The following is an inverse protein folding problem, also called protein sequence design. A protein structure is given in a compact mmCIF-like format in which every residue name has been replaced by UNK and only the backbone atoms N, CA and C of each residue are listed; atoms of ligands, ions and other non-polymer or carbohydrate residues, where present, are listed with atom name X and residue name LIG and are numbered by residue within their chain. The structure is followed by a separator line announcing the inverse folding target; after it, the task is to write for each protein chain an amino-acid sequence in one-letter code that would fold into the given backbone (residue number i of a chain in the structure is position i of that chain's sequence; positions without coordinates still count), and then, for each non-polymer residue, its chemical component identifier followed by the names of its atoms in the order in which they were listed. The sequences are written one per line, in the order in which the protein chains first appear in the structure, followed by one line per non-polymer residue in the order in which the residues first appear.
data_IF_352426671173
#
_entry.id   IF_352426671173
#
_cell.length_a   1.000
_cell.length_b   1.000
_cell.length_c   1.000
_cell.angle_alpha   90.00
_cell.angle_beta   90.00
_cell.angle_gamma   90.00
#
_symmetry.space_group_name_H-M   'P 1'
#
loop_
_entity.id
_entity.type
_entity.pdbx_description
1 polymer ?
#
# COMPACT_ATOMS: atom_id res chain seq x y z
N UNK A 1 16.94 -12.80 -17.28
CA UNK A 1 16.75 -11.42 -16.75
C UNK A 1 15.27 -12.08 -15.35
N UNK A 2 15.18 -12.19 -14.51
CA UNK A 2 14.36 -12.49 -13.03
C UNK A 2 13.39 -11.57 -13.32
N UNK A 3 12.13 -11.91 -13.00
CA UNK A 3 10.55 -10.76 -12.94
C UNK A 3 10.85 -9.46 -12.12
N UNK A 4 11.61 -10.16 -10.94
CA UNK A 4 11.71 -9.37 -9.98
C UNK A 4 12.74 -7.79 -10.19
N UNK A 5 14.01 -8.25 -11.30
CA UNK A 5 14.69 -7.06 -11.80
C UNK A 5 14.11 -6.13 -12.52
N UNK A 6 13.46 -6.55 -13.38
CA UNK A 6 12.39 -6.01 -14.44
C UNK A 6 11.41 -5.01 -13.78
N UNK A 7 11.05 -5.75 -12.86
CA UNK A 7 9.96 -5.05 -11.63
C UNK A 7 10.57 -3.64 -11.01
N UNK A 8 11.60 -4.31 -10.42
CA UNK A 8 12.58 -3.10 -9.52
C UNK A 8 12.92 -2.06 -10.52
N UNK A 9 13.46 -2.26 -11.94
CA UNK A 9 14.08 -1.13 -12.99
C UNK A 9 12.91 -0.26 -13.49
N UNK A 10 11.63 -0.83 -13.72
CA UNK A 10 10.64 -0.16 -13.65
C UNK A 10 9.25 0.51 -12.67
N UNK A 11 10.40 0.35 -11.07
CA UNK A 11 9.22 0.62 -10.06
C UNK A 11 9.95 1.86 -9.17
N UNK A 12 11.42 2.06 -9.74
CA UNK A 12 12.37 2.29 -9.16
C UNK A 12 11.68 4.23 -8.82
N UNK A 13 11.52 4.74 -9.91
CA UNK A 13 11.11 5.92 -10.12
C UNK A 13 9.67 6.40 -10.06
N UNK A 14 9.29 5.45 -9.61
CA UNK A 14 7.11 5.75 -9.69
C UNK A 14 7.09 6.41 -8.69
N UNK A 15 5.64 6.99 -8.78
CA UNK A 15 5.06 7.80 -7.73
C UNK A 15 4.26 6.99 -6.69
N UNK A 16 4.04 5.71 -6.79
CA UNK A 16 3.05 4.85 -6.68
C UNK A 16 3.64 3.91 -5.77
N UNK A 17 3.19 3.68 -4.54
CA UNK A 17 3.91 2.44 -4.11
C UNK A 17 3.87 0.95 -4.56
N UNK A 18 5.12 0.33 -4.75
CA UNK A 18 4.92 -0.59 -5.41
C UNK A 18 5.71 -1.75 -4.48
N UNK A 19 5.13 -3.10 -3.53
CA UNK A 19 5.81 -3.91 -3.26
C UNK A 19 5.52 -5.24 -3.53
N UNK A 20 6.58 -6.20 -3.79
CA UNK A 20 6.01 -7.63 -4.62
C UNK A 20 6.30 -8.54 -2.64
N UNK A 21 5.28 -9.96 -3.23
CA UNK A 21 5.45 -10.68 -1.85
C UNK A 21 5.57 -12.15 -2.85
N UNK A 22 6.06 -12.82 -2.13
CA UNK A 22 6.05 -14.48 -2.65
C UNK A 22 4.03 -14.73 -1.93
N UNK A 23 3.75 -16.22 -2.45
CA UNK A 23 2.80 -16.51 -2.66
C UNK A 23 2.24 -17.24 -0.70
N UNK A 24 2.82 -17.13 -0.45
CA UNK A 24 2.62 -17.93 0.90
C UNK A 24 1.33 -17.20 1.81
N UNK A 25 -0.06 -17.48 1.81
CA UNK A 25 -0.92 -16.81 2.10
C UNK A 25 -1.34 -17.04 3.80
N UNK A 26 -1.03 -18.37 4.03
CA UNK A 26 -1.15 -19.22 5.76
C UNK A 26 -0.12 -18.24 6.43
N UNK A 27 -0.88 -18.04 7.74
CA UNK A 27 -0.07 -17.07 8.95
C UNK A 27 1.61 -17.72 9.06
N UNK A 28 2.32 -16.62 8.90
CA UNK A 28 2.06 -15.49 8.95
C UNK A 28 1.86 -14.55 7.69
N UNK A 29 1.24 -15.31 6.81
CA UNK A 29 1.24 -14.72 5.11
C UNK A 29 2.68 -13.89 4.77
N UNK A 30 2.35 -13.57 3.56
CA UNK A 30 3.03 -13.65 2.26
C UNK A 30 4.16 -12.41 2.99
N UNK A 31 5.54 -12.48 2.27
CA UNK A 31 6.79 -12.13 2.68
C UNK A 31 7.10 -11.08 1.46
N UNK A 32 7.20 -10.00 1.93
CA UNK A 32 8.04 -9.12 1.16
C UNK A 32 9.21 -9.44 0.53
N UNK A 33 9.39 -9.39 -0.66
CA UNK A 33 10.48 -9.66 -1.51
C UNK A 33 11.41 -8.56 -2.17
N UNK A 34 10.66 -7.29 -2.46
CA UNK A 34 10.87 -6.13 -2.64
C UNK A 34 9.58 -4.67 -2.09
N UNK A 35 10.30 -3.65 -2.47
CA UNK A 35 9.74 -2.79 -1.90
C UNK A 35 10.50 -1.62 -2.87
N UNK A 36 9.57 -0.53 -3.08
CA UNK A 36 9.87 0.61 -4.24
C UNK A 36 10.40 1.72 -3.10
N UNK A 37 11.37 2.81 -3.17
CA UNK A 37 11.10 4.20 -2.37
C UNK A 37 10.01 4.48 -2.13
N UNK A 38 8.66 4.35 -3.28
CA UNK A 38 7.56 5.04 -2.86
C UNK A 38 7.00 4.32 -1.65
N UNK A 39 6.76 3.05 -1.88
CA UNK A 39 6.34 2.19 -0.61
C UNK A 39 6.96 2.50 0.54
N UNK A 40 8.13 2.61 0.82
CA UNK A 40 9.24 3.14 1.73
C UNK A 40 8.58 4.37 2.44
N UNK A 41 8.41 5.77 1.49
CA UNK A 41 7.77 6.64 2.29
C UNK A 41 6.53 6.72 2.39
N UNK A 42 5.83 6.08 1.86
CA UNK A 42 3.78 5.19 2.01
C UNK A 42 3.62 5.04 3.41
N UNK A 43 4.83 3.80 3.63
CA UNK A 43 4.71 3.28 5.29
C UNK A 43 4.84 3.85 6.54
N UNK A 44 6.45 4.85 5.94
CA UNK A 44 7.26 5.45 6.87
C UNK A 44 8.18 4.65 7.31
N UNK A 45 8.73 3.63 7.11
CA UNK A 45 9.81 2.97 7.60
C UNK A 45 10.73 2.81 6.19
N UNK A 46 12.51 2.04 6.66
CA UNK A 46 13.33 2.09 5.53
C UNK A 46 13.11 0.41 4.85
N UNK A 47 13.64 0.78 3.73
CA UNK A 47 13.49 -0.76 2.62
C UNK A 47 13.83 -1.78 3.50
N UNK A 48 15.27 -1.28 3.60
CA UNK A 48 16.17 -2.56 4.24
C UNK A 48 15.26 -3.51 5.51
N UNK A 49 14.71 -2.63 6.43
CA UNK A 49 13.56 -2.93 7.44
C UNK A 49 12.28 -3.77 7.23
N UNK A 50 11.76 -3.09 5.88
CA UNK A 50 10.42 -3.70 4.81
C UNK A 50 10.60 -4.95 4.32
N UNK A 51 11.99 -5.12 3.66
CA UNK A 51 12.11 -6.67 2.68
C UNK A 51 12.17 -7.81 4.01
N UNK A 52 11.66 -8.40 3.65
CA UNK A 52 11.54 -10.10 4.28
C UNK A 52 10.32 -10.11 5.87
N UNK A 53 9.85 -8.87 5.41
CA UNK A 53 9.00 -8.99 6.91
C UNK A 53 7.00 -9.01 6.08
N UNK A 54 6.44 -9.23 7.06
CA UNK A 54 4.71 -9.75 6.13
C UNK A 54 4.13 -8.15 5.92
N UNK A 55 3.35 -7.52 5.23
CA UNK A 55 2.58 -6.49 4.85
C UNK A 55 1.66 -6.41 6.20
N UNK A 56 1.34 -7.24 6.99
CA UNK A 56 0.83 -7.08 8.32
C UNK A 56 1.18 -6.15 9.05
N UNK A 57 2.43 -5.86 8.94
CA UNK A 57 3.01 -4.70 9.93
C UNK A 57 2.03 -3.48 10.10
N UNK A 58 1.58 -2.99 8.95
CA UNK A 58 0.95 -1.99 8.23
C UNK A 58 -0.57 -1.82 9.24
N UNK A 59 -1.21 -3.36 9.49
CA UNK A 59 -2.60 -3.21 9.98
C UNK A 59 -2.71 -2.98 11.28
N UNK A 60 -3.91 -2.71 11.87
CA UNK A 60 -4.11 -2.39 13.32
C UNK A 60 -5.42 -1.92 13.62
N UNK A 61 -5.82 -1.28 14.59
CA UNK A 61 -6.64 -1.59 15.44
C UNK A 61 -8.50 -1.11 14.44
N UNK A 62 -8.02 -0.24 13.71
CA UNK A 62 -9.56 0.75 12.70
C UNK A 62 -9.37 -0.22 11.39
N UNK A 63 -8.35 -1.49 11.54
CA UNK A 63 -7.98 -2.25 10.14
C UNK A 63 -9.33 -3.10 10.07
N UNK A 64 -10.24 -2.98 9.08
CA UNK A 64 -11.43 -3.32 8.92
C UNK A 64 -11.43 -5.36 8.65
N UNK A 65 -11.89 -6.42 9.47
CA UNK A 65 -11.77 -7.71 9.43
C UNK A 65 -12.30 -7.74 8.48
N UNK A 66 -12.98 -7.62 7.88
CA UNK A 66 -14.57 -7.60 6.40
C UNK A 66 -13.86 -7.82 5.16
N UNK A 67 -12.93 -6.49 5.51
CA UNK A 67 -12.26 -6.19 4.22
C UNK A 67 -11.22 -7.20 4.30
N UNK A 68 -10.15 -7.10 5.25
CA UNK A 68 -8.88 -8.42 5.43
C UNK A 68 -9.58 -9.44 4.94
N UNK A 69 -10.28 -10.38 5.50
CA UNK A 69 -11.16 -11.52 4.50
C UNK A 69 -11.18 -11.68 3.16
N UNK A 70 -12.25 -10.40 2.95
CA UNK A 70 -12.31 -10.26 1.39
C UNK A 70 -11.18 -10.78 0.72
N UNK A 71 -9.95 -9.53 1.23
CA UNK A 71 -8.53 -9.16 0.57
C UNK A 71 -7.72 -11.05 0.65
N UNK A 72 -7.91 -12.12 1.96
CA UNK A 72 -7.30 -12.99 1.98
C UNK A 72 -8.48 -14.23 1.17
N UNK A 73 -9.25 -13.95 0.85
CA UNK A 73 -9.85 -15.09 0.06
C UNK A 73 -9.50 -14.58 -1.09
N UNK A 74 -9.23 -13.41 -2.09
CA UNK A 74 -8.89 -13.08 -3.15
C UNK A 74 -7.52 -13.80 -3.45
N UNK A 75 -6.44 -13.27 -2.54
CA UNK A 75 -5.33 -13.93 -2.65
C UNK A 75 -5.03 -15.25 -2.75
N UNK A 76 -6.09 -16.08 -1.85
CA UNK A 76 -6.36 -17.12 -1.78
C UNK A 76 -6.77 -18.14 -3.15
N UNK A 77 -7.95 -17.60 -4.05
CA UNK A 77 -8.00 -17.69 -4.83
C UNK A 77 -6.92 -17.46 -5.96
N UNK A 78 -5.52 -16.70 -6.17
CA UNK A 78 -5.11 -16.32 -7.00
C UNK A 78 -5.54 -15.06 -7.61
N UNK A 79 -6.45 -14.49 -7.55
CA UNK A 79 -7.16 -13.46 -8.20
C UNK A 79 -6.74 -12.26 -7.93
N UNK A 80 -7.02 -11.16 -8.56
CA UNK A 80 -6.91 -9.18 -8.11
C UNK A 80 -7.46 -9.19 -6.95
N UNK A 81 -7.09 -8.16 -5.97
CA UNK A 81 -7.85 -7.40 -4.96
C UNK A 81 -7.77 -6.20 -5.19
N UNK A 82 -8.90 -5.54 -5.27
CA UNK A 82 -8.76 -3.88 -5.39
C UNK A 82 -9.69 -3.47 -4.22
N UNK A 83 -9.04 -2.76 -3.37
CA UNK A 83 -10.00 -1.99 -2.22
C UNK A 83 -9.18 -1.00 -1.66
N UNK A 84 -10.09 -0.75 -0.25
CA UNK A 84 -8.77 0.28 0.90
C UNK A 84 -9.58 -0.30 2.25
N UNK A 85 -7.95 0.11 2.54
CA UNK A 85 -7.59 -0.59 4.00
C UNK A 85 -7.72 0.74 5.09
N UNK A 86 -7.68 0.79 6.14
CA UNK A 86 -6.91 1.76 7.12
C UNK A 86 -5.77 1.24 7.87
N UNK A 87 -4.48 1.80 7.30
CA UNK A 87 -2.95 1.11 7.46
C UNK A 87 -2.44 2.03 8.41
N UNK A 88 -1.41 1.74 9.15
CA UNK A 88 -0.44 2.87 10.38
C UNK A 88 1.15 2.55 9.41
N UNK A 89 1.19 3.49 9.56
CA UNK A 89 2.53 4.06 9.04
C UNK A 89 3.64 3.65 10.33
N UNK A 90 5.23 3.70 10.19
CA UNK A 90 6.19 3.21 11.17
C UNK A 90 6.03 4.34 12.59
N UNK A 91 5.03 5.42 12.31
CA UNK A 91 4.88 6.42 13.33
C UNK A 91 3.69 5.86 13.87
N UNK A 92 2.96 5.19 13.56
CA UNK A 92 1.53 5.21 14.15
C UNK A 92 0.24 5.84 13.79
N UNK A 93 0.86 6.89 12.58
CA UNK A 93 -0.29 7.88 12.01
C UNK A 93 -1.28 6.75 11.25
N UNK A 94 -2.32 7.05 11.16
CA UNK A 94 -3.07 6.29 10.26
C UNK A 94 -2.84 7.02 9.11
N UNK A 95 -3.63 5.54 7.76
CA UNK A 95 -3.84 6.40 6.67
C UNK A 95 -4.59 5.76 5.63
N UNK A 96 -5.79 6.05 4.97
CA UNK A 96 -6.61 5.23 3.78
C UNK A 96 -5.25 4.97 2.74
N UNK A 97 -5.21 3.45 2.88
CA UNK A 97 -4.16 3.14 2.05
C UNK A 97 -5.48 2.63 0.60
N UNK A 98 -5.07 2.80 -0.82
CA UNK A 98 -5.70 2.02 -1.74
C UNK A 98 -5.11 0.93 -1.99
N UNK A 99 -5.42 -0.12 -2.35
CA UNK A 99 -4.43 -1.14 -2.66
C UNK A 99 -5.04 -1.74 -3.92
N UNK A 100 -3.88 -2.19 -5.09
CA UNK A 100 -4.36 -2.87 -6.24
C UNK A 100 -3.70 -4.06 -6.04
N UNK A 101 -4.00 -5.29 -5.83
CA UNK A 101 -3.05 -6.69 -5.52
C UNK A 101 -2.96 -7.38 -6.31
N UNK A 102 -2.22 -8.06 -7.29
CA UNK A 102 -2.39 -8.99 -8.76
C UNK A 102 -1.54 -10.06 -8.50
N UNK A 103 -1.63 -11.14 -9.20
CA UNK A 103 -1.30 -12.60 -8.90
C UNK A 103 -0.05 -12.44 -9.81
N UNK A 104 0.87 -12.82 -9.04
CA UNK A 104 2.48 -12.54 -10.39
C UNK A 104 1.96 -14.38 -10.75
N UNK A 105 2.09 -14.54 -12.15
CA UNK A 105 2.40 -16.01 -12.52
C UNK A 105 3.52 -16.29 -13.66
N UNK A 106 4.35 -17.28 -13.22
CA UNK A 106 5.25 -18.15 -14.05
C UNK A 106 4.75 -18.18 -15.28
N UNK A 107 5.83 -18.48 -16.41
CA UNK A 107 5.40 -18.86 -17.49
C UNK A 107 4.65 -20.18 -17.67
N UNK A 108 4.16 -20.80 -16.91
CA UNK A 108 3.78 -22.21 -17.05
C UNK A 108 2.44 -21.92 -16.41
N UNK A 109 2.57 -20.18 -16.33
CA UNK A 109 0.43 -20.02 -15.37
C UNK A 109 0.37 -20.15 -13.68
N UNK A 110 1.50 -20.74 -13.31
CA UNK A 110 1.39 -21.11 -11.67
C UNK A 110 1.75 -19.74 -11.21
N UNK A 111 0.76 -19.47 -9.79
CA UNK A 111 1.03 -18.73 -8.97
C UNK A 111 2.78 -18.61 -8.49
N UNK A 112 3.67 -17.45 -8.30
CA UNK A 112 4.68 -17.17 -8.14
C UNK A 112 5.14 -16.00 -6.82
N UNK A 113 3.86 -15.19 -7.24
CA UNK A 113 3.84 -14.33 -6.06
C UNK A 113 3.01 -13.47 -5.95
N UNK A 114 2.96 -11.84 -5.66
CA UNK A 114 2.05 -11.45 -5.81
C UNK A 114 2.63 -9.42 -6.28
N UNK A 115 1.64 -8.54 -6.55
CA UNK A 115 2.36 -7.31 -6.60
C UNK A 115 1.16 -6.37 -5.88
N UNK A 116 1.71 -5.69 -5.08
CA UNK A 116 0.38 -4.91 -5.02
C UNK A 116 1.19 -3.36 -5.18
N UNK A 117 0.03 -2.35 -5.47
CA UNK A 117 0.08 -0.91 -5.99
C UNK A 117 -0.01 -0.19 -4.83
N UNK A 118 0.15 0.95 -3.82
CA UNK A 118 -0.53 1.39 -3.05
C UNK A 118 -0.41 2.52 -3.32
N UNK A 119 -1.46 3.01 -2.44
CA UNK A 119 -1.39 4.51 -1.84
C UNK A 119 -2.07 5.26 -1.55
N UNK A 120 -2.14 6.21 -0.61
CA UNK A 120 -2.77 7.19 0.29
C UNK A 120 -3.83 7.94 -0.47
N UNK A 121 -4.94 7.80 -0.06
CA UNK A 121 -6.35 8.12 -0.48
C UNK A 121 -6.55 8.88 0.37
N UNK A 122 -7.84 9.96 0.06
CA UNK A 122 -8.61 11.39 1.26
C UNK A 122 -10.01 11.15 0.56
N UNK A 123 -10.82 11.17 1.03
CA UNK A 123 -12.18 10.99 0.58
C UNK A 123 -12.41 12.42 0.28
N UNK A 124 -13.06 12.48 -1.34
CA UNK A 124 -13.34 13.84 -1.89
C UNK A 124 -14.53 14.28 -1.10
N UNK A 125 -14.32 16.09 -0.82
CA UNK A 125 -14.99 16.63 -0.50
C UNK A 125 -15.77 16.86 -1.62
N UNK A 126 -17.38 17.09 -1.39
CA UNK A 126 -18.36 17.43 -2.35
C UNK A 126 -18.48 16.57 -3.14
N UNK A 127 -19.92 16.64 -3.90
CA UNK A 127 -20.68 15.95 -4.83
C UNK A 127 -19.65 15.32 -5.89
N UNK A 128 -19.47 14.12 -6.06
CA UNK A 128 -19.08 13.94 -7.54
C UNK A 128 -19.70 14.40 -8.53
N UNK A 129 -18.84 15.44 -9.43
CA UNK A 129 -19.56 16.53 -10.66
C UNK A 129 -19.71 15.02 -11.58
N UNK A 130 -20.89 14.26 -11.85
CA UNK A 130 -21.47 13.61 -12.73
C UNK A 130 -20.99 12.61 -13.19
N UNK A 131 -19.67 12.23 -13.21
CA UNK A 131 -18.73 11.46 -13.80
C UNK A 131 -18.75 10.07 -12.97
N UNK A 132 -17.68 9.05 -13.07
CA UNK A 132 -17.75 7.60 -12.71
C UNK A 132 -16.42 8.26 -11.24
N UNK A 133 -16.13 9.37 -10.94
CA UNK A 133 -14.98 9.46 -9.98
C UNK A 133 -15.34 9.03 -8.87
N UNK A 134 -14.92 7.78 -8.57
CA UNK A 134 -14.70 6.70 -6.72
C UNK A 134 -14.87 7.84 -6.01
N UNK A 135 -15.45 7.33 -4.36
CA UNK A 135 -15.39 7.94 -3.06
C UNK A 135 -14.26 8.60 -2.86
N UNK A 136 -13.06 8.36 -3.38
CA UNK A 136 -11.16 8.57 -2.69
C UNK A 136 -10.67 9.43 -4.06
N UNK A 137 -9.70 9.74 -3.43
CA UNK A 137 -8.77 10.66 -4.34
C UNK A 137 -7.32 10.47 -4.00
N UNK A 138 -6.27 10.67 -4.40
CA UNK A 138 -4.80 10.74 -4.07
C UNK A 138 -4.58 11.58 -3.27
N UNK A 139 -3.75 11.10 -2.24
CA UNK A 139 -3.82 12.20 -0.93
C UNK A 139 -2.37 12.72 -1.81
N UNK A 140 -2.38 14.36 -1.86
CA UNK A 140 -1.15 15.55 -1.94
C UNK A 140 -0.13 15.41 -0.85
N UNK A 141 -0.61 14.54 0.19
CA UNK A 141 0.26 14.79 1.38
C UNK A 141 1.41 13.33 1.54
N UNK A 142 0.71 12.48 0.86
CA UNK A 142 1.68 10.96 0.79
C UNK A 142 3.08 10.96 0.00
N UNK A 143 3.05 12.14 -1.07
CA UNK A 143 4.11 12.23 -2.07
C UNK A 143 5.08 13.44 -1.74
N UNK A 144 4.68 13.95 -1.04
CA UNK A 144 5.53 15.26 -0.95
C UNK A 144 7.07 14.83 -0.16
N UNK A 145 8.08 15.06 -0.65
CA UNK A 145 9.39 14.77 -0.31
C UNK A 145 10.06 15.53 0.81
N UNK A 146 9.56 16.84 1.17
CA UNK A 146 9.43 17.72 2.21
C UNK A 146 7.99 17.77 3.22
N UNK A 147 7.04 16.85 2.97
CA UNK A 147 5.93 16.99 4.11
C UNK A 147 5.83 16.61 5.43
N UNK A 148 7.53 16.01 5.57
CA UNK A 148 7.19 15.73 7.44
C UNK A 148 7.75 16.96 7.93
N UNK A 149 8.41 18.03 7.31
CA UNK A 149 8.74 19.45 7.93
C UNK A 149 7.99 20.30 8.65
N UNK A 150 6.99 20.44 8.09
CA UNK A 150 5.58 21.11 8.24
C UNK A 150 4.75 20.52 9.02
N UNK A 151 4.80 19.43 9.35
CA UNK A 151 3.15 19.13 10.87
C UNK A 151 4.35 19.09 12.12
N UNK A 152 5.66 19.54 12.28
CA UNK A 152 6.17 20.09 13.88
C UNK A 152 5.90 21.63 14.31
N UNK A 153 5.64 22.08 13.20
CA UNK A 153 4.95 23.64 12.91
C UNK A 153 3.74 23.74 13.22
N UNK A 154 3.54 23.82 14.47
CA UNK A 154 2.28 23.90 15.75
C UNK A 154 1.68 25.53 15.09
N UNK A 155 0.65 25.08 13.55
CA UNK A 155 0.35 26.72 13.59
C UNK A 155 -1.24 26.39 13.25
N UNK A 156 -1.91 25.63 14.46
CA UNK A 156 -2.90 25.72 15.07
C UNK A 156 -3.11 25.17 16.66
N UNK A 157 -2.91 25.87 17.23
CA UNK A 157 -2.95 25.98 18.72
C UNK A 157 -3.45 27.59 18.69
N UNK A 158 -5.00 27.72 18.51
CA UNK A 158 -5.52 29.35 18.95
C UNK A 158 -6.13 28.79 20.01
N UNK A 159 -5.48 29.63 21.18
CA UNK A 159 -6.50 29.65 22.36
C UNK A 159 -7.70 30.09 21.83
N UNK A 160 -8.89 29.76 22.22
CA UNK A 160 -9.87 30.23 23.12
C UNK A 160 -10.53 29.23 23.84
#
# INVERSE_FOLDING_TARGET
MMVLDLIRALAEDASIGVVVTDMAIDSPGPIILYANPAFGRLVGRDLDRIVGQSPRFMQGKETRRETLDAFHRALAAGERFHGYLTNYRGDGIKYRAEIDCRPLRNVRGELDGFVAFEREVVRRLGRPAGGSGGRYEASPISNDPLGNGLRSLSVFDVEN
#
